data_IF_945220155728
#
_entry.id   IF_945220155728
#
_cell.length_a   1.000
_cell.length_b   1.000
_cell.length_c   1.000
_cell.angle_alpha   90.00
_cell.angle_beta   90.00
_cell.angle_gamma   90.00
#
_symmetry.space_group_name_H-M   'P 1'
#
loop_
_entity.id
_entity.type
_entity.pdbx_description
1 polymer ?
#
# COMPACT_ATOMS: atom_id res chain seq x y z
N UNK A 1 -3.13 8.81 42.04
CA UNK A 1 -4.09 8.78 40.76
C UNK A 1 -2.87 8.65 39.53
N UNK A 2 -3.36 8.54 38.38
CA UNK A 2 -3.14 8.65 36.94
C UNK A 2 -3.74 9.43 35.85
N UNK A 3 -3.53 10.77 36.08
CA UNK A 3 -4.40 11.12 34.03
C UNK A 3 -4.00 11.30 33.37
N UNK A 4 -4.72 11.39 31.91
CA UNK A 4 -3.99 11.75 30.94
C UNK A 4 -3.80 13.25 30.67
N UNK A 5 -3.08 14.10 30.07
CA UNK A 5 -2.64 14.88 29.59
C UNK A 5 -2.28 15.14 28.47
N UNK A 6 -2.17 16.30 27.32
CA UNK A 6 -1.28 16.77 26.46
C UNK A 6 -0.87 17.92 26.46
N UNK A 7 0.36 17.71 26.59
CA UNK A 7 1.11 18.98 26.19
C UNK A 7 1.05 19.69 24.72
N UNK A 8 1.03 21.03 24.95
CA UNK A 8 0.12 21.89 23.81
C UNK A 8 1.43 23.04 23.94
N UNK A 9 2.49 22.98 23.03
CA UNK A 9 3.45 24.06 23.68
C UNK A 9 4.07 24.16 24.82
N UNK A 10 3.83 25.16 25.59
CA UNK A 10 4.37 24.94 27.36
C UNK A 10 3.31 24.51 28.51
N UNK A 11 2.18 24.46 27.68
CA UNK A 11 1.06 24.04 28.49
C UNK A 11 0.71 22.54 28.51
N UNK A 12 0.18 22.03 29.43
CA UNK A 12 -0.18 20.70 29.64
C UNK A 12 -1.80 20.77 30.08
N UNK A 13 -2.71 20.01 29.07
CA UNK A 13 -4.01 20.43 28.87
C UNK A 13 -4.56 18.78 29.84
N UNK A 14 -5.24 19.06 30.65
CA UNK A 14 -5.34 17.94 31.25
C UNK A 14 -7.15 17.07 31.16
N UNK A 15 -7.04 16.11 30.16
CA UNK A 15 -8.27 15.65 29.88
C UNK A 15 -9.31 15.36 30.59
N UNK A 16 -9.39 15.20 31.96
CA UNK A 16 -10.12 14.63 32.77
C UNK A 16 -10.36 15.74 34.05
N UNK A 17 -11.13 16.06 34.31
CA UNK A 17 -11.81 16.96 35.86
C UNK A 17 -11.14 16.36 36.43
N UNK A 18 -10.67 17.05 37.55
CA UNK A 18 -9.92 16.96 38.71
C UNK A 18 -11.01 17.94 39.49
N UNK A 19 -11.88 17.19 40.12
CA UNK A 19 -12.87 17.52 41.17
C UNK A 19 -12.05 17.25 42.68
N UNK A 20 -11.09 16.64 42.81
CA UNK A 20 -10.86 16.81 44.57
C UNK A 20 -9.28 17.74 44.57
N UNK A 21 -9.33 18.55 43.54
CA UNK A 21 -7.84 19.02 44.09
C UNK A 21 -8.24 20.98 43.82
N UNK A 22 -8.08 21.57 45.12
CA UNK A 22 -9.31 22.86 45.18
C UNK A 22 -8.08 23.65 44.58
N UNK A 23 -8.32 25.08 44.06
CA UNK A 23 -8.26 25.64 43.22
C UNK A 23 -6.95 26.92 44.28
N UNK A 24 -5.45 26.54 43.67
CA UNK A 24 -4.40 27.39 44.11
C UNK A 24 -3.55 26.61 44.71
N UNK A 25 -3.91 25.05 44.70
CA UNK A 25 -3.07 23.83 45.34
C UNK A 25 -1.81 23.91 44.65
N UNK A 26 -0.48 23.65 45.35
CA UNK A 26 0.57 23.12 44.80
C UNK A 26 0.32 21.61 44.52
N UNK A 27 0.72 21.51 43.30
CA UNK A 27 0.84 19.62 43.29
C UNK A 27 2.25 19.26 42.07
N UNK A 28 2.98 17.98 42.41
CA UNK A 28 3.97 17.94 41.81
C UNK A 28 3.02 16.92 41.05
N UNK A 29 3.80 16.68 39.40
CA UNK A 29 3.45 16.15 38.40
C UNK A 29 4.65 15.31 37.83
N UNK A 30 4.26 13.99 37.40
CA UNK A 30 4.70 13.17 37.47
C UNK A 30 4.52 12.78 35.74
N UNK A 31 5.35 12.89 34.88
CA UNK A 31 5.15 12.92 33.36
C UNK A 31 5.85 11.46 32.70
N UNK A 32 4.42 10.97 32.37
CA UNK A 32 5.24 9.54 31.48
C UNK A 32 4.51 9.58 30.05
N UNK A 33 6.21 9.61 28.83
CA UNK A 33 5.22 10.01 27.30
C UNK A 33 4.85 8.55 27.09
N UNK A 34 4.06 8.61 26.71
CA UNK A 34 3.07 7.69 25.86
C UNK A 34 3.56 8.34 24.12
N UNK A 35 4.79 7.04 23.74
CA UNK A 35 5.23 6.88 22.81
C UNK A 35 3.53 6.46 21.88
N UNK A 36 3.16 7.36 21.06
CA UNK A 36 1.76 6.80 20.20
C UNK A 36 3.46 6.68 18.79
N UNK A 37 3.59 5.18 18.26
CA UNK A 37 4.13 5.50 17.15
C UNK A 37 3.58 6.46 16.51
N UNK A 38 4.65 7.50 16.36
CA UNK A 38 4.28 8.03 15.26
C UNK A 38 4.75 7.20 14.07
N UNK A 39 3.89 6.78 12.95
CA UNK A 39 4.38 6.31 12.16
C UNK A 39 4.92 7.49 11.44
N UNK A 40 5.77 7.85 10.82
CA UNK A 40 6.77 8.42 10.34
C UNK A 40 5.93 9.07 8.89
N UNK A 41 5.62 9.92 8.49
CA UNK A 41 5.01 10.36 7.19
C UNK A 41 6.24 9.35 6.43
N UNK A 42 5.65 8.06 5.62
CA UNK A 42 6.49 7.79 4.62
C UNK A 42 6.83 8.53 3.71
N UNK A 43 8.76 8.69 4.19
CA UNK A 43 8.94 9.07 3.34
C UNK A 43 8.68 9.08 1.56
N UNK A 44 8.36 9.74 0.70
CA UNK A 44 8.42 9.00 -0.57
C UNK A 44 9.10 8.88 -1.38
N UNK A 45 8.74 6.97 -1.47
CA UNK A 45 9.91 6.46 -2.02
C UNK A 45 9.97 7.09 -3.44
N UNK A 46 11.22 6.65 -3.70
CA UNK A 46 12.08 7.29 -5.00
C UNK A 46 11.36 6.35 -6.17
N UNK A 47 11.91 6.73 -7.43
CA UNK A 47 11.07 5.57 -8.34
C UNK A 47 11.55 4.25 -8.43
N UNK A 48 13.20 4.40 -8.10
CA UNK A 48 13.39 3.16 -8.10
C UNK A 48 13.21 2.05 -7.08
N UNK A 49 12.71 2.81 -5.76
CA UNK A 49 12.33 2.12 -4.71
C UNK A 49 10.53 1.30 -5.14
N UNK A 50 9.87 2.54 -5.10
CA UNK A 50 8.65 1.89 -6.12
C UNK A 50 8.48 0.60 -6.84
N UNK A 51 9.27 0.73 -7.95
CA UNK A 51 9.77 -0.25 -9.13
C UNK A 51 9.91 -1.78 -8.64
N UNK A 52 10.82 -0.87 -7.22
CA UNK A 52 11.54 -2.38 -6.83
C UNK A 52 10.46 -3.51 -5.54
N UNK A 53 9.30 -2.33 -4.96
CA UNK A 53 8.53 -3.06 -4.32
C UNK A 53 7.40 -3.32 -4.99
N UNK A 54 7.22 -2.57 -6.42
CA UNK A 54 6.12 -3.23 -7.30
C UNK A 54 6.46 -4.60 -8.20
N UNK A 55 8.12 -4.93 -8.41
CA UNK A 55 8.94 -6.17 -8.68
C UNK A 55 8.61 -7.30 -7.78
N UNK A 56 8.93 -6.78 -6.33
CA UNK A 56 8.60 -7.84 -5.17
C UNK A 56 6.81 -8.41 -5.00
N UNK A 57 6.42 -7.65 -5.63
CA UNK A 57 4.78 -7.92 -5.41
C UNK A 57 4.17 -8.37 -6.21
N UNK A 58 4.79 -8.02 -7.80
CA UNK A 58 4.40 -8.88 -8.74
C UNK A 58 4.85 -9.41 -9.71
N UNK A 59 6.13 -9.91 -9.15
CA UNK A 59 7.34 -10.53 -9.81
C UNK A 59 7.78 -9.37 -11.06
N UNK A 60 9.08 -9.96 -11.15
CA UNK A 60 9.53 -8.94 -12.64
C UNK A 60 9.49 -10.10 -13.68
N UNK A 61 8.43 -9.29 -15.00
CA UNK A 61 8.37 -9.56 -15.74
C UNK A 61 9.51 -9.29 -17.31
N UNK A 62 10.41 -8.86 -16.87
CA UNK A 62 11.86 -8.24 -17.37
C UNK A 62 12.98 -9.27 -17.66
N UNK A 63 12.88 -9.89 -19.17
CA UNK A 63 14.19 -11.33 -19.11
C UNK A 63 13.98 -12.39 -18.53
N UNK A 64 12.58 -12.69 -18.58
CA UNK A 64 12.65 -14.40 -18.44
C UNK A 64 12.32 -14.40 -19.39
N UNK A 65 13.12 -16.00 -19.62
CA UNK A 65 13.73 -16.80 -21.06
C UNK A 65 12.62 -17.63 -21.30
N UNK A 66 11.96 -17.74 -20.13
CA UNK A 66 10.56 -19.03 -20.38
C UNK A 66 8.80 -18.29 -20.95
N UNK A 67 9.37 -16.17 -20.55
CA UNK A 67 8.52 -15.98 -21.09
C UNK A 67 8.41 -15.71 -23.11
N UNK A 68 9.79 -15.23 -23.04
CA UNK A 68 10.33 -15.30 -24.55
C UNK A 68 10.15 -16.44 -25.48
N UNK A 69 10.73 -17.56 -24.37
CA UNK A 69 10.06 -19.07 -25.58
C UNK A 69 8.45 -19.16 -25.54
N UNK A 70 8.23 -18.80 -24.50
CA UNK A 70 6.55 -19.23 -25.18
C UNK A 70 5.94 -18.14 -26.16
N UNK A 71 6.31 -16.75 -26.20
CA UNK A 71 5.88 -15.37 -27.45
C UNK A 71 6.59 -16.38 -28.83
N UNK A 72 7.74 -16.67 -28.66
CA UNK A 72 8.08 -17.40 -29.95
C UNK A 72 7.53 -18.38 -30.54
N UNK A 73 7.09 -19.41 -29.47
CA UNK A 73 6.27 -20.40 -29.68
C UNK A 73 4.59 -20.39 -30.33
N UNK A 74 4.14 -19.18 -29.75
CA UNK A 74 2.89 -18.61 -30.28
C UNK A 74 3.12 -17.79 -31.69
N UNK A 75 4.07 -17.00 -31.60
CA UNK A 75 4.43 -16.71 -32.70
C UNK A 75 4.72 -17.41 -34.03
N UNK A 76 5.43 -18.44 -34.21
CA UNK A 76 5.45 -19.33 -34.98
C UNK A 76 4.31 -20.46 -35.05
N UNK A 77 3.34 -20.47 -33.84
CA UNK A 77 2.06 -21.14 -34.27
C UNK A 77 0.86 -20.45 -35.46
N UNK A 78 1.01 -18.96 -35.29
CA UNK A 78 -0.15 -18.07 -35.58
C UNK A 78 0.62 -18.04 -37.16
N UNK A 79 2.05 -18.06 -37.43
CA UNK A 79 2.21 -17.95 -38.54
C UNK A 79 2.31 -19.35 -39.89
N UNK A 80 2.12 -20.36 -38.76
CA UNK A 80 2.07 -21.81 -39.42
C UNK A 80 -0.04 -22.05 -39.54
N UNK A 81 -0.48 -21.25 -39.03
CA UNK A 81 -1.91 -21.55 -39.11
C UNK A 81 -2.17 -20.84 -40.54
N UNK A 82 -3.06 -21.89 -40.64
CA UNK A 82 -3.80 -21.22 -42.68
C UNK A 82 -5.39 -20.34 -42.51
N UNK A 83 -5.84 -20.22 -41.42
CA UNK A 83 -6.94 -19.98 -41.51
C UNK A 83 -7.81 -21.72 -40.96
N UNK A 84 -9.24 -20.94 -40.63
CA UNK A 84 -9.93 -22.52 -40.75
C UNK A 84 -10.72 -22.07 -42.06
N UNK A 85 -11.14 -22.92 -42.64
CA UNK A 85 -11.93 -23.21 -43.41
C UNK A 85 -13.68 -22.93 -43.04
N UNK A 86 -14.24 -21.62 -43.72
CA UNK A 86 -15.40 -21.23 -43.39
C UNK A 86 -16.20 -21.85 -44.43
N UNK A 87 -16.70 -23.01 -43.81
CA UNK A 87 -18.14 -23.45 -45.25
C UNK A 87 -18.83 -22.55 -45.40
N UNK A 88 -18.78 -22.37 -47.23
CA UNK A 88 -19.97 -21.64 -47.70
C UNK A 88 -21.26 -22.07 -46.94
N UNK A 89 -22.25 -21.40 -46.48
CA UNK A 89 -23.61 -21.80 -46.17
C UNK A 89 -24.06 -21.79 -47.76
N UNK A 90 -24.17 -22.23 -48.26
CA UNK A 90 -24.83 -22.25 -49.56
C UNK A 90 -26.39 -22.02 -49.36
N UNK A 91 -27.21 -20.87 -49.22
CA UNK A 91 -28.32 -20.39 -49.12
C UNK A 91 -28.75 -21.10 -50.20
N UNK A 92 -29.19 -22.39 -49.91
CA UNK A 92 -30.75 -23.04 -51.08
C UNK A 92 -31.67 -22.07 -50.99
N UNK A 93 -31.58 -20.95 -52.01
CA UNK A 93 -33.01 -19.95 -52.08
C UNK A 93 -33.70 -21.41 -52.32
N UNK A 94 -35.12 -20.96 -52.11
CA UNK A 94 -36.08 -22.00 -51.79
C UNK A 94 -37.57 -21.16 -52.99
#
# INVERSE_FOLDING_TARGET
>A
MKIRGIKRGQTIEILEQINNIPDGTEIIIDLEFIEKQISEPQLPLTETEKLAKLNKLFGSYKNQPDLTSIFIEIDQQRHAYQGRTIDLIDNQDY
#
